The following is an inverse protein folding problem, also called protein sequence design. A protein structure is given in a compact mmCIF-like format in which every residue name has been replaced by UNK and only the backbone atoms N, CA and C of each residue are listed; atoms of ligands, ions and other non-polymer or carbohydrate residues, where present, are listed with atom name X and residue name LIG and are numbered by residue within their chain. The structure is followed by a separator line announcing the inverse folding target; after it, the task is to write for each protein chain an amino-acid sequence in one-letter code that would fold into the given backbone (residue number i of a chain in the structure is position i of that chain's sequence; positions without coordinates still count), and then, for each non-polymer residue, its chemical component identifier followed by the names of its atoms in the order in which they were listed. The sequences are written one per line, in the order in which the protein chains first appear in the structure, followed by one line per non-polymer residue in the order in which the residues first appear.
data_IF_608152462638
#
_entry.id   IF_608152462638
#
_cell.length_a   1.000
_cell.length_b   1.000
_cell.length_c   1.000
_cell.angle_alpha   90.00
_cell.angle_beta   90.00
_cell.angle_gamma   90.00
#
_symmetry.space_group_name_H-M   'P 1'
#
loop_
_entity.id
_entity.type
_entity.pdbx_description
1 polymer ?
#
# COMPACT_ATOMS: atom_id res chain seq x y z
N UNK A 1 -12.67 19.50 3.41
CA UNK A 1 -12.67 19.28 2.21
C UNK A 1 -11.37 18.20 2.10
N UNK A 2 -11.52 17.52 1.53
CA UNK A 2 -10.39 16.26 0.73
C UNK A 2 -9.76 16.39 -0.33
N UNK A 3 -8.87 16.19 -0.75
CA UNK A 3 -8.19 15.94 -1.90
C UNK A 3 -7.75 14.74 -2.55
N UNK A 4 -7.06 14.92 -3.52
CA UNK A 4 -6.35 13.49 -4.05
C UNK A 4 -4.92 13.34 -3.57
N UNK A 5 -4.60 12.96 -3.21
CA UNK A 5 -3.22 12.64 -2.59
C UNK A 5 -2.17 12.84 -3.88
N UNK A 6 -1.61 13.88 -3.55
CA UNK A 6 0.02 13.66 -4.58
C UNK A 6 0.66 12.11 -4.20
N UNK A 7 1.24 11.42 -5.43
CA UNK A 7 1.72 9.96 -5.31
C UNK A 7 4.01 10.48 -5.12
N UNK A 8 4.08 9.89 -4.20
CA UNK A 8 5.65 9.52 -3.87
C UNK A 8 6.57 9.22 -4.90
N UNK A 9 5.91 9.07 -6.14
CA UNK A 9 6.87 8.38 -7.35
C UNK A 9 6.52 9.56 -8.75
N UNK A 10 7.20 9.16 -9.65
CA UNK A 10 6.41 9.36 -11.19
C UNK A 10 5.46 8.22 -11.45
N UNK A 11 4.88 8.77 -12.07
CA UNK A 11 3.46 7.90 -13.06
C UNK A 11 3.76 6.79 -13.32
N UNK A 12 5.43 6.68 -13.39
CA UNK A 12 5.67 5.12 -14.18
C UNK A 12 6.91 4.06 -13.06
N UNK A 13 7.10 5.40 -11.63
CA UNK A 13 8.17 4.57 -10.71
C UNK A 13 7.75 2.67 -10.58
N UNK A 14 6.66 2.49 -10.41
CA UNK A 14 6.27 1.77 -9.90
C UNK A 14 6.43 -0.07 -11.18
N UNK A 15 6.67 0.20 -12.16
CA UNK A 15 6.74 -0.63 -13.34
C UNK A 15 7.73 -1.22 -13.06
N UNK A 16 8.43 -2.56 -13.52
CA UNK A 16 6.83 -3.52 -13.79
C UNK A 16 5.86 -3.85 -12.96
N UNK A 17 5.51 -3.72 -12.31
CA UNK A 17 5.17 -3.95 -10.88
C UNK A 17 3.46 -3.72 -11.10
N UNK A 18 3.33 -2.33 -11.28
CA UNK A 18 2.61 -1.55 -11.71
C UNK A 18 2.34 -0.27 -13.14
N UNK A 19 1.87 -0.74 -14.37
CA UNK A 19 1.91 0.15 -15.12
C UNK A 19 1.50 1.34 -14.95
N UNK A 20 1.91 2.25 -15.42
CA UNK A 20 2.14 3.73 -15.70
C UNK A 20 -0.05 3.94 -16.09
N UNK A 21 -0.69 3.07 -17.12
CA UNK A 21 -2.00 2.71 -17.33
C UNK A 21 -2.43 2.35 -16.31
N UNK A 22 -2.24 1.67 -15.20
CA UNK A 22 -2.81 1.44 -14.07
C UNK A 22 -3.02 2.48 -13.39
N UNK A 23 -2.06 2.89 -12.88
CA UNK A 23 -2.21 4.29 -11.84
C UNK A 23 -2.81 4.94 -13.01
N UNK A 24 -2.94 6.02 -13.94
CA UNK A 24 -3.91 6.49 -14.32
C UNK A 24 -5.28 6.43 -13.86
N UNK A 25 -5.45 5.29 -14.20
CA UNK A 25 -6.79 4.94 -13.79
C UNK A 25 -7.23 4.64 -12.53
N UNK A 26 -6.41 4.12 -11.22
CA UNK A 26 -6.59 3.50 -9.76
C UNK A 26 -6.49 4.78 -9.25
N UNK A 27 -5.49 5.49 -9.55
CA UNK A 27 -5.08 6.81 -8.24
C UNK A 27 -5.72 8.21 -9.39
N UNK A 28 -5.92 8.35 -10.22
CA UNK A 28 -6.61 9.65 -11.31
C UNK A 28 -7.60 9.87 -11.39
N UNK A 29 -8.44 8.28 -11.71
CA UNK A 29 -9.86 8.78 -11.77
C UNK A 29 -10.65 7.56 -10.69
N UNK A 30 -10.36 6.90 -10.32
CA UNK A 30 -11.06 6.01 -9.64
C UNK A 30 -11.03 6.31 -7.99
N UNK A 31 -9.98 6.65 -7.25
CA UNK A 31 -9.82 7.61 -6.07
C UNK A 31 -10.44 8.54 -6.06
N UNK A 32 -9.86 9.58 -7.63
CA UNK A 32 -10.50 10.91 -7.75
C UNK A 32 -11.92 10.83 -7.74
N UNK A 33 -12.65 9.89 -8.02
CA UNK A 33 -14.12 9.47 -7.75
C UNK A 33 -14.69 9.64 -6.37
N UNK A 34 -13.92 8.96 -5.66
CA UNK A 34 -14.45 8.60 -4.27
C UNK A 34 -14.41 10.06 -3.65
N UNK A 35 -12.84 10.79 -3.47
CA UNK A 35 -12.83 11.81 -2.81
C UNK A 35 -14.20 12.99 -3.37
N UNK A 36 -14.35 12.76 -4.47
CA UNK A 36 -15.65 14.17 -5.32
C UNK A 36 -16.55 13.44 -4.45
N UNK A 37 -17.26 12.22 -4.36
CA UNK A 37 -18.64 11.95 -3.50
C UNK A 37 -18.87 12.06 -2.65
N UNK A 38 -17.20 11.56 -1.64
CA UNK A 38 -17.05 12.08 -0.20
C UNK A 38 -17.73 13.60 0.23
N UNK A 39 -17.09 14.37 -0.87
CA UNK A 39 -16.99 16.08 -0.58
C UNK A 39 -18.54 16.41 -0.80
N UNK A 40 -19.06 15.52 -1.95
CA UNK A 40 -20.79 15.75 -2.03
C UNK A 40 -21.49 15.83 -0.95
N UNK A 41 -21.28 14.68 0.08
CA UNK A 41 -21.91 13.47 1.06
C UNK A 41 -21.71 14.37 2.50
N UNK A 42 -20.58 14.62 2.64
CA UNK A 42 -20.49 15.18 3.46
C UNK A 42 -20.90 16.78 4.56
N UNK A 43 -20.81 17.77 3.02
CA UNK A 43 -21.16 19.12 2.89
C UNK A 43 -22.32 18.93 3.56
N UNK A 44 -22.37 20.33 4.29
CA UNK A 44 -23.15 20.74 5.67
C UNK A 44 -23.54 19.54 6.45
N UNK A 45 -22.30 18.66 6.90
CA UNK A 45 -22.82 17.32 8.24
C UNK A 45 -22.26 17.49 8.87
N UNK A 46 -22.08 16.98 10.27
CA UNK A 46 -20.93 17.07 11.14
C UNK A 46 -19.62 16.36 10.52
N UNK A 47 -19.94 15.67 9.72
CA UNK A 47 -18.47 15.01 8.80
C UNK A 47 -17.52 15.81 7.91
N UNK A 48 -17.93 16.69 7.89
CA UNK A 48 -17.37 18.23 7.13
C UNK A 48 -15.62 18.38 7.53
N UNK A 49 -15.84 18.54 9.36
CA UNK A 49 -14.94 18.82 9.49
C UNK A 49 -13.62 18.05 10.26
N UNK A 50 -14.42 16.98 10.44
CA UNK A 50 -13.55 15.39 10.49
C UNK A 50 -12.49 15.04 9.96
N UNK A 51 -11.18 13.67 10.38
CA UNK A 51 -10.44 13.50 9.62
C UNK A 51 -11.27 12.43 8.86
N UNK A 52 -10.01 11.83 8.21
CA UNK A 52 -11.01 10.05 7.26
C UNK A 52 -11.08 9.22 8.28
N UNK A 53 -10.46 9.12 9.15
CA UNK A 53 -10.09 7.99 10.43
C UNK A 53 -11.49 8.15 11.22
N UNK A 54 -11.75 9.74 11.60
CA UNK A 54 -12.78 9.60 12.57
C UNK A 54 -13.96 9.51 12.18
N UNK A 55 -14.79 9.97 9.79
CA UNK A 55 -15.20 9.49 9.36
C UNK A 55 -15.41 7.89 9.21
N UNK A 56 -14.59 7.53 8.96
CA UNK A 56 -14.79 5.81 9.01
C UNK A 56 -15.10 5.26 9.97
N UNK A 57 -14.31 5.79 11.23
CA UNK A 57 -14.77 5.11 12.80
C UNK A 57 -16.57 5.48 13.39
N UNK A 58 -16.86 6.69 12.70
CA UNK A 58 -18.42 7.00 13.03
C UNK A 58 -19.37 7.07 11.92
N UNK A 59 -19.15 7.14 10.49
CA UNK A 59 -20.07 7.19 9.86
C UNK A 59 -20.60 5.36 9.31
N UNK A 60 -21.75 5.23 8.65
CA UNK A 60 -22.12 4.33 7.74
C UNK A 60 -22.40 4.18 5.76
N UNK A 61 -22.73 3.26 5.72
CA UNK A 61 -23.48 3.80 4.17
C UNK A 61 -22.45 4.38 3.16
N UNK A 62 -23.07 5.10 2.69
CA UNK A 62 -22.54 5.49 1.20
C UNK A 62 -21.22 6.76 1.92
N UNK A 63 -21.31 7.49 3.04
CA UNK A 63 -20.33 8.14 3.73
C UNK A 63 -19.43 7.37 4.25
N UNK A 64 -19.37 6.09 4.81
CA UNK A 64 -18.63 4.79 5.37
C UNK A 64 -17.60 4.25 3.75
N UNK A 65 -18.24 3.76 3.02
CA UNK A 65 -18.10 3.61 1.88
C UNK A 65 -16.86 4.43 0.87
N UNK A 66 -17.45 5.89 0.80
CA UNK A 66 -16.46 6.83 0.37
C UNK A 66 -15.37 6.63 0.99
N UNK A 67 -15.28 7.32 2.54
CA UNK A 67 -13.85 7.59 3.13
C UNK A 67 -13.33 6.66 3.12
N UNK A 68 -13.94 5.39 3.72
CA UNK A 68 -12.78 4.22 3.87
C UNK A 68 -12.15 3.86 2.62
N UNK A 69 -12.72 3.83 1.12
CA UNK A 69 -11.93 3.64 -0.04
C UNK A 69 -11.06 4.76 0.09
N UNK A 70 -11.04 6.35 0.37
CA UNK A 70 -10.39 7.32 0.20
C UNK A 70 -8.88 6.96 1.38
N UNK A 71 -9.22 6.13 2.21
CA UNK A 71 -8.45 5.95 3.33
C UNK A 71 -7.36 4.59 2.79
N UNK A 72 -8.34 3.70 2.19
CA UNK A 72 -7.34 2.70 1.99
C UNK A 72 -6.54 3.11 0.71
N UNK A 73 -6.91 3.52 -0.22
CA UNK A 73 -6.19 3.88 -1.45
C UNK A 73 -4.82 4.87 -0.67
N UNK A 74 -4.99 5.54 -0.08
CA UNK A 74 -4.54 6.47 0.47
C UNK A 74 -2.68 5.87 1.23
N UNK A 75 -3.43 5.00 2.20
CA UNK A 75 -2.77 3.87 2.71
C UNK A 75 -1.86 2.80 1.58
N UNK A 76 -2.68 2.65 0.62
CA UNK A 76 -1.52 2.00 -0.62
C UNK A 76 -0.97 2.49 -1.26
N UNK A 77 -1.20 3.31 -1.78
CA UNK A 77 -0.12 4.31 -2.74
C UNK A 77 1.07 4.97 -1.56
N UNK A 78 0.64 5.22 -0.93
CA UNK A 78 1.64 5.99 -0.13
C UNK A 78 2.82 5.22 0.50
N UNK A 79 2.65 3.86 0.41
CA UNK A 79 3.46 2.83 0.94
C UNK A 79 4.21 1.87 0.41
N UNK A 80 4.29 2.57 -1.00
CA UNK A 80 5.42 1.98 -2.39
C UNK A 80 6.60 3.23 -2.61
N UNK A 81 7.39 2.53 -3.15
CA UNK A 81 8.50 3.09 -3.85
C UNK A 81 9.12 2.38 -5.21
N UNK A 82 9.93 4.01 -5.98
CA UNK A 82 10.20 3.32 -7.20
C UNK A 82 11.14 1.93 -7.50
N UNK A 83 10.22 1.17 -8.13
CA UNK A 83 10.78 -0.59 -8.26
C UNK A 83 13.00 -0.12 -8.65
N UNK A 84 13.62 -0.93 -7.97
CA UNK A 84 15.02 -1.38 -8.23
C UNK A 84 15.41 -1.51 -9.64
N UNK A 85 14.34 -2.51 -10.39
CA UNK A 85 14.69 -2.66 -11.53
C UNK A 85 14.45 -1.74 -12.98
N UNK A 86 13.98 -0.45 -11.92
CA UNK A 86 13.82 0.89 -13.03
C UNK A 86 14.82 2.01 -12.62
N UNK A 87 15.70 1.64 -11.38
CA UNK A 87 16.64 2.70 -11.19
C UNK A 87 17.93 1.67 -11.70
N UNK A 88 17.84 0.44 -12.33
CA UNK A 88 19.12 0.09 -12.90
C UNK A 88 19.27 0.59 -14.69
N UNK A 89 17.83 1.26 -15.34
CA UNK A 89 17.69 1.24 -16.60
C UNK A 89 17.38 2.83 -16.89
N UNK A 90 18.63 3.44 -15.68
CA UNK A 90 18.74 5.13 -15.77
C UNK A 90 18.46 5.61 -17.02
N UNK A 91 18.26 6.68 -17.77
CA UNK A 91 19.14 7.02 -19.22
C UNK A 91 20.20 6.81 -19.43
N UNK A 92 20.23 6.20 -20.58
CA UNK A 92 21.50 5.66 -21.68
C UNK A 92 21.86 6.75 -22.20
N UNK A 93 22.73 7.53 -21.18
CA UNK A 93 23.70 8.34 -21.53
C UNK A 93 25.28 7.71 -21.95
N UNK A 94 25.46 7.65 -22.93
CA UNK A 94 27.01 6.97 -22.89
C UNK A 94 28.02 7.79 -22.36
N UNK A 95 28.84 7.03 -22.04
CA UNK A 95 29.62 7.14 -20.62
C UNK A 95 30.60 6.15 -21.35
N UNK A 96 31.75 6.81 -21.64
CA UNK A 96 33.14 6.77 -22.35
C UNK A 96 33.52 6.28 -20.96
N UNK A 97 34.46 5.18 -21.02
CA UNK A 97 35.84 5.01 -20.17
C UNK A 97 35.97 5.47 -18.39
N UNK A 98 36.35 4.83 -18.01
CA UNK A 98 37.78 4.22 -17.09
C UNK A 98 37.33 4.14 -15.85
N UNK A 99 38.23 3.00 -15.07
CA UNK A 99 38.75 2.33 -14.37
C UNK A 99 37.98 2.22 -12.19
N UNK A 100 38.28 1.27 -12.60
CA UNK A 100 38.08 0.78 -10.76
C UNK A 100 37.82 1.27 -9.81
N UNK A 101 37.24 -0.01 -9.17
CA UNK A 101 37.10 -0.03 -7.22
C UNK A 101 35.52 -0.33 -6.90
N UNK A 102 34.58 -0.72 -7.33
CA UNK A 102 33.20 -0.85 -6.55
C UNK A 102 32.87 -1.81 -5.81
N UNK A 103 33.85 -2.65 -5.55
CA UNK A 103 33.55 -3.82 -4.70
C UNK A 103 33.07 -3.49 -3.22
N UNK A 104 33.22 -2.33 -2.30
CA UNK A 104 33.07 -2.18 -1.60
C UNK A 104 31.96 -1.02 -0.64
N UNK A 105 31.32 -0.69 -1.92
CA UNK A 105 29.44 -0.20 -1.55
C UNK A 105 28.51 -1.05 -0.96
N UNK A 106 28.72 -2.02 -2.15
CA UNK A 106 27.46 -3.13 -1.70
C UNK A 106 27.21 -3.39 -0.26
N UNK A 107 27.89 -3.91 0.67
CA UNK A 107 27.95 -4.67 1.98
C UNK A 107 27.59 -3.83 3.02
N UNK A 108 27.54 -2.27 3.24
CA UNK A 108 27.17 -1.18 3.76
C UNK A 108 25.64 -1.21 4.14
N UNK A 109 25.06 -1.29 3.12
CA UNK A 109 23.56 -1.60 3.28
C UNK A 109 22.74 -2.66 3.44
N UNK A 110 23.64 -3.77 3.68
CA UNK A 110 23.10 -5.08 4.53
C UNK A 110 22.97 -4.80 6.42
N UNK A 111 24.18 -3.97 6.71
CA UNK A 111 24.05 -3.69 8.30
C UNK A 111 23.32 -2.98 8.63
N UNK A 112 22.09 -2.58 8.12
CA UNK A 112 20.84 -1.69 8.77
C UNK A 112 20.68 -2.80 9.67
N UNK A 113 20.39 -2.73 11.56
CA UNK A 113 20.22 -2.77 12.54
C UNK A 113 18.86 -3.29 11.79
N UNK A 114 18.09 -4.84 12.03
CA UNK A 114 16.97 -5.16 11.76
C UNK A 114 15.75 -4.23 12.17
N UNK A 115 14.64 -3.71 11.35
CA UNK A 115 13.95 -2.53 11.68
C UNK A 115 12.92 -3.55 13.21
N UNK A 116 12.51 -2.93 14.00
CA UNK A 116 11.70 -3.34 14.89
C UNK A 116 10.40 -4.21 14.61
N UNK A 117 9.49 -3.47 13.48
CA UNK A 117 8.65 -4.78 13.15
C UNK A 117 9.43 -5.72 11.84
N UNK A 118 10.32 -5.73 11.53
CA UNK A 118 10.95 -6.93 10.82
C UNK A 118 11.05 -7.60 11.82
N UNK A 119 11.87 -7.80 13.17
CA UNK A 119 12.00 -8.56 14.10
C UNK A 119 10.60 -8.74 14.35
N UNK A 120 9.75 -7.98 14.84
CA UNK A 120 8.49 -8.60 15.20
C UNK A 120 7.77 -9.29 14.32
N UNK A 121 7.80 -9.30 13.12
CA UNK A 121 7.08 -10.60 11.59
C UNK A 121 8.14 -11.66 12.07
N UNK A 122 9.20 -11.51 11.84
CA UNK A 122 9.98 -12.84 12.08
C UNK A 122 9.99 -13.48 13.02
N UNK A 123 9.92 -12.67 14.07
CA UNK A 123 9.24 -13.56 15.76
C UNK A 123 7.75 -14.30 15.89
N UNK A 124 7.08 -13.51 15.00
CA UNK A 124 6.14 -14.41 14.88
C UNK A 124 5.38 -15.26 13.53
N UNK A 125 6.40 -15.13 12.52
CA UNK A 125 6.07 -15.92 11.38
C UNK A 125 7.05 -16.85 11.22
N UNK A 126 8.31 -16.72 11.92
CA UNK A 126 9.64 -17.23 11.86
C UNK A 126 10.63 -16.62 10.62
N UNK A 127 10.20 -16.32 9.40
CA UNK A 127 10.51 -15.53 8.57
C UNK A 127 10.09 -14.42 8.07
N UNK A 128 10.45 -13.13 7.17
CA UNK A 128 9.38 -12.62 6.47
C UNK A 128 9.30 -12.81 5.27
N UNK A 129 9.50 -14.45 4.47
CA UNK A 129 8.74 -14.48 3.28
C UNK A 129 7.80 -15.65 3.93
N UNK A 130 7.49 -16.24 5.25
CA UNK A 130 6.67 -17.06 5.48
C UNK A 130 5.11 -15.95 5.87
N UNK A 131 5.80 -14.78 6.37
CA UNK A 131 4.12 -13.56 6.91
C UNK A 131 4.33 -13.22 5.48
N UNK A 132 5.21 -12.88 4.41
CA UNK A 132 4.17 -13.08 2.86
C UNK A 132 3.45 -13.96 2.51
N UNK A 133 4.12 -14.83 2.66
CA UNK A 133 3.18 -15.97 1.75
C UNK A 133 1.90 -16.25 2.31
N UNK A 134 1.80 -15.95 3.84
CA UNK A 134 0.39 -16.25 4.83
C UNK A 134 -0.17 -14.82 4.22
N UNK A 135 0.38 -13.52 4.11
CA UNK A 135 -0.42 -12.21 3.92
C UNK A 135 -0.92 -12.22 2.12
N UNK A 136 -0.06 -13.26 1.17
CA UNK A 136 -0.78 -13.34 -0.23
C UNK A 136 -1.66 -14.10 -0.36
N UNK A 137 -1.77 -15.62 0.66
CA UNK A 137 -2.74 -16.12 0.82
C UNK A 137 -4.34 -16.12 1.37
N UNK A 138 -3.57 -14.94 2.15
CA UNK A 138 -5.06 -14.76 2.80
C UNK A 138 -5.90 -13.58 1.56
N UNK A 139 -5.01 -12.83 0.97
CA UNK A 139 -5.32 -11.76 0.06
C UNK A 139 -5.81 -12.58 -1.34
N UNK A 140 -5.76 -13.87 -1.61
CA UNK A 140 -5.99 -14.15 -3.30
C UNK A 140 -7.57 -15.32 -2.45
N UNK A 141 -7.47 -15.78 -0.79
CA UNK A 141 -8.80 -16.18 -0.63
C UNK A 141 -9.72 -15.28 0.09
N UNK A 142 -9.57 -14.24 0.09
CA UNK A 142 -10.67 -13.14 0.20
C UNK A 142 -11.62 -13.34 -0.98
N UNK A 143 -12.81 -13.71 -0.86
CA UNK A 143 -13.64 -13.79 -1.99
C UNK A 143 -14.36 -12.44 -2.02
N UNK A 144 -14.40 -12.05 -3.55
CA UNK A 144 -14.93 -10.94 -3.94
C UNK A 144 -13.78 -10.03 -3.84
N UNK A 145 -14.14 -8.73 -3.86
CA UNK A 145 -13.51 -7.49 -4.01
C UNK A 145 -13.46 -6.86 -2.35
N UNK A 146 -12.41 -6.07 -1.99
CA UNK A 146 -11.64 -6.11 -0.39
C UNK A 146 -10.39 -5.38 -0.87
N UNK A 147 -9.59 -5.67 0.67
CA UNK A 147 -8.45 -4.97 1.01
C UNK A 147 -7.58 -6.37 2.05
N UNK A 148 -6.74 -6.74 2.01
CA UNK A 148 -6.00 -7.52 2.58
C UNK A 148 -4.87 -6.74 3.38
N UNK A 149 -4.55 -6.40 5.00
CA UNK A 149 -4.20 -5.94 5.70
C UNK A 149 -3.07 -6.50 6.92
N UNK A 150 -1.87 -5.99 6.98
CA UNK A 150 -1.40 -6.02 8.25
C UNK A 150 -1.06 -4.83 8.97
N UNK A 151 -1.89 -5.11 10.32
CA UNK A 151 -2.92 -4.33 11.19
C UNK A 151 -2.00 -4.81 12.97
N UNK A 152 -2.62 -3.96 13.15
CA UNK A 152 -1.94 -4.01 14.90
C UNK A 152 -3.17 -3.38 16.19
N UNK A 153 -2.98 -3.93 17.19
CA UNK A 153 -4.02 -3.54 17.78
C UNK A 153 -3.14 -2.75 19.27
N UNK A 154 -4.07 -2.78 20.54
CA UNK A 154 -3.65 -0.91 20.60
C UNK A 154 -2.66 -2.02 21.75
N UNK A 155 -1.99 -3.03 22.03
CA UNK A 155 -1.06 -3.63 22.79
C UNK A 155 0.24 -3.64 21.50
N UNK A 156 0.36 -3.38 20.27
CA UNK A 156 1.36 -3.91 19.38
C UNK A 156 1.32 -4.86 18.30
N UNK A 157 0.22 -6.05 18.83
CA UNK A 157 0.44 -7.05 18.37
C UNK A 157 -0.37 -7.50 17.21
N UNK A 158 0.67 -7.91 16.49
CA UNK A 158 0.55 -7.82 14.65
C UNK A 158 -0.67 -8.84 14.26
N UNK A 159 -1.29 -8.52 13.13
CA UNK A 159 -2.16 -9.53 12.50
C UNK A 159 -2.33 -9.24 11.09
N UNK A 160 -2.83 -10.54 10.32
CA UNK A 160 -3.15 -10.22 8.76
C UNK A 160 -4.92 -10.41 8.86
N UNK A 161 -5.72 -8.96 8.58
CA UNK A 161 -7.14 -9.18 8.27
C UNK A 161 -7.33 -9.08 7.05
N UNK A 162 -8.36 -9.64 6.53
CA UNK A 162 -9.07 -9.56 5.58
C UNK A 162 -10.39 -8.95 5.44
N UNK A 163 -10.80 -7.53 4.83
CA UNK A 163 -11.79 -6.98 4.71
C UNK A 163 -12.46 -6.45 3.41
N UNK A 164 -13.72 -7.18 3.13
CA UNK A 164 -14.47 -7.00 2.19
C UNK A 164 -14.44 -5.39 1.74
N UNK A 165 -14.75 -4.84 0.60
CA UNK A 165 -15.47 -3.58 -0.11
C UNK A 165 -14.83 -2.61 1.04
N UNK A 166 -15.17 -1.65 1.34
CA UNK A 166 -14.23 -0.50 1.81
C UNK A 166 -14.19 -0.32 3.21
N UNK A 167 -14.12 -1.63 3.55
CA UNK A 167 -14.29 -1.65 5.42
C UNK A 167 -12.46 -1.98 5.65
N UNK A 168 -11.49 -1.92 6.60
CA UNK A 168 -10.43 -1.75 7.08
C UNK A 168 -10.55 -1.85 8.38
N UNK A 169 -8.92 -1.51 9.10
CA UNK A 169 -8.40 -1.84 10.56
C UNK A 169 -9.08 -0.79 11.52
N UNK A 170 -9.29 0.45 10.54
CA UNK A 170 -9.98 1.75 11.56
C UNK A 170 -10.94 1.65 11.81
N UNK A 171 -11.95 0.89 11.23
CA UNK A 171 -13.41 0.76 11.23
C UNK A 171 -13.74 -0.19 12.84
N UNK A 172 -12.75 -0.93 12.64
CA UNK A 172 -12.70 -1.88 14.57
C UNK A 172 -11.44 -1.60 14.82
N UNK A 173 -10.84 -0.44 15.06
CA UNK A 173 -10.07 0.21 16.50
C UNK A 173 -8.68 -0.27 16.04
N UNK A 174 -8.12 -0.89 14.93
CA UNK A 174 -7.04 -1.35 15.06
C UNK A 174 -6.29 -0.48 14.12
N UNK A 175 -4.91 -0.69 14.47
CA UNK A 175 -3.77 0.15 13.83
C UNK A 175 -3.59 -0.44 12.05
N UNK A 176 -3.61 0.74 11.17
CA UNK A 176 -3.43 0.07 9.75
C UNK A 176 -1.82 0.09 9.81
N UNK A 177 -1.34 -0.67 8.99
CA UNK A 177 0.11 -0.82 8.69
C UNK A 177 0.59 -0.91 6.91
N UNK A 178 -0.07 -1.68 6.82
CA UNK A 178 0.14 -2.20 5.24
C UNK A 178 -0.72 -2.86 4.69
N UNK A 179 -1.26 -2.94 3.34
CA UNK A 179 -2.41 -2.90 2.70
C UNK A 179 -2.45 -3.50 1.42
N UNK A 180 -2.86 -4.80 0.84
CA UNK A 180 -2.57 -4.79 -0.87
C UNK A 180 -4.20 -4.83 -1.26
N UNK A 181 -4.71 -4.23 -2.24
CA UNK A 181 -5.41 -4.48 -2.72
C UNK A 181 -6.14 -5.59 -3.64
N UNK A 182 -7.08 -5.74 -3.38
CA UNK A 182 -7.86 -6.96 -4.12
C UNK A 182 -8.60 -6.92 -4.94
N UNK A 183 -9.17 -5.47 -4.92
CA UNK A 183 -10.25 -5.15 -5.96
C UNK A 183 -9.46 -5.55 -7.17
N UNK A 184 -10.13 -6.11 -8.49
CA UNK A 184 -9.99 -6.59 -9.91
C UNK A 184 -9.33 -5.16 -10.67
N UNK A 185 -9.86 -3.85 -10.41
CA UNK A 185 -9.40 -2.51 -10.94
C UNK A 185 -8.15 -2.41 -10.38
N UNK A 186 -7.71 -3.21 -9.49
CA UNK A 186 -6.02 -2.24 -9.22
C UNK A 186 -5.32 -3.15 -9.45
N UNK A 187 -5.28 -4.14 -10.43
CA UNK A 187 -4.46 -5.51 -11.51
C UNK A 187 -5.13 -5.88 -12.70
N UNK A 188 -6.31 -5.68 -13.15
CA UNK A 188 -6.80 -6.21 -14.08
C UNK A 188 -6.28 -5.86 -15.51
N UNK A 189 -5.51 -4.69 -15.79
CA UNK A 189 -5.21 -3.96 -16.33
C UNK A 189 -3.69 -4.65 -17.24
N UNK A 190 -3.18 -5.12 -15.92
CA UNK A 190 -1.50 -5.72 -15.92
C UNK A 190 -1.53 -7.22 -15.86
N UNK A 191 -2.18 -7.70 -14.97
CA UNK A 191 -2.26 -8.62 -14.32
C UNK A 191 -3.45 -9.90 -14.99
N UNK A 192 -4.69 -9.37 -15.46
CA UNK A 192 -5.68 -9.81 -15.32
C UNK A 192 -6.58 -10.17 -14.56
N UNK A 193 -7.01 -12.16 -14.33
CA UNK A 193 -7.89 -13.04 -13.90
C UNK A 193 -6.17 -13.21 -12.48
N UNK A 194 -5.05 -12.99 -12.82
CA UNK A 194 -3.50 -13.28 -12.27
C UNK A 194 -3.59 -12.69 -10.96
N UNK A 195 -4.61 -13.02 -9.80
CA UNK A 195 -4.36 -12.18 -8.42
C UNK A 195 -3.20 -12.65 -7.92
N UNK A 196 -3.09 -13.58 -7.15
CA UNK A 196 -1.78 -14.47 -6.59
C UNK A 196 -0.75 -13.46 -6.99
N UNK A 197 -0.70 -13.35 -8.69
CA UNK A 197 0.82 -12.83 -9.41
C UNK A 197 1.10 -11.81 -8.82
N UNK A 198 -0.30 -10.62 -9.08
CA UNK A 198 -0.15 -9.37 -8.72
C UNK A 198 0.19 -9.37 -7.39
N UNK A 199 -0.35 -9.85 -6.50
CA UNK A 199 0.09 -9.67 -4.86
C UNK A 199 2.04 -10.49 -4.47
N UNK A 200 1.89 -11.39 -5.44
CA UNK A 200 3.30 -11.80 -4.75
C UNK A 200 4.12 -10.43 -5.65
N UNK A 201 3.96 -9.88 -6.65
CA UNK A 201 4.89 -8.55 -7.58
C UNK A 201 5.01 -7.63 -6.48
N UNK A 202 3.97 -7.36 -5.49
CA UNK A 202 3.81 -5.83 -4.80
C UNK A 202 4.76 -6.07 -4.09
N UNK A 203 5.16 -6.96 -3.29
CA UNK A 203 6.40 -6.85 -2.57
C UNK A 203 7.77 -6.48 -2.62
N UNK A 204 7.96 -6.62 -4.40
CA UNK A 204 9.18 -5.65 -4.82
C UNK A 204 9.19 -4.42 -4.99
N UNK A 205 8.35 -3.79 -4.41
CA UNK A 205 7.80 -1.92 -4.37
C UNK A 205 7.61 -1.36 -2.99
N UNK A 206 7.53 -2.27 -2.15
CA UNK A 206 6.77 -2.05 -0.57
C UNK A 206 8.21 -1.34 0.23
N UNK A 207 7.66 0.08 0.50
CA UNK A 207 8.73 0.68 0.78
C UNK A 207 8.59 0.61 2.91
N UNK A 208 9.46 -0.51 3.14
CA UNK A 208 9.23 -0.72 4.35
C UNK A 208 9.85 0.12 5.68
N UNK A 209 10.23 1.23 5.21
CA UNK A 209 10.67 2.14 6.13
C UNK A 209 9.06 3.28 6.55
N UNK A 210 8.29 2.81 5.44
CA UNK A 210 6.36 3.71 5.67
C UNK A 210 5.97 2.69 6.66
N UNK A 211 6.15 1.64 6.38
CA UNK A 211 5.24 0.51 7.19
C UNK A 211 6.10 0.93 8.76
N UNK A 212 7.48 0.80 9.02
CA UNK A 212 7.66 1.10 10.31
C UNK A 212 7.78 2.26 10.93
N UNK A 213 7.36 3.29 10.46
CA UNK A 213 6.95 4.51 10.69
C UNK A 213 5.28 4.12 11.09
N UNK A 214 4.75 3.71 10.14
CA UNK A 214 2.91 3.64 10.96
C UNK A 214 3.25 2.60 12.30
N UNK A 215 4.00 1.49 12.43
CA UNK A 215 4.08 1.04 13.50
C UNK A 215 4.50 1.69 15.08
N UNK A 216 5.37 2.31 14.63
CA UNK A 216 5.90 3.08 15.78
C UNK A 216 5.04 4.21 16.38
N UNK A 217 4.11 5.14 15.71
CA UNK A 217 3.17 5.62 15.78
C UNK A 217 2.22 5.17 17.27
#
# INVERSE_FOLDING_TARGET
MFTLIDLPYAPDGLEPVISARTLEFHHGKHLQGYVDNLNKLIAGTEFESMSLEQIVAKSTGAIFNNAGQILNHNLYFTQFRPSALRQAQGPTEARHSEDSDSSCHFDRAQRAEKSALITRLESQWGTLEAFQKEFVAKGVGLFGSGWVWLQADAAGALSIGQYPGADNPVAHGLRPLLTFDVWEHAYYLDYQNRRAAHLEALWGIVDWSVIEERYER
#
